data_IF_803132420320
#
_entry.id   IF_803132420320
#
_cell.length_a   1.000
_cell.length_b   1.000
_cell.length_c   1.000
_cell.angle_alpha   90.00
_cell.angle_beta   90.00
_cell.angle_gamma   90.00
#
_symmetry.space_group_name_H-M   'P 1'
#
loop_
_entity.id
_entity.type
_entity.pdbx_description
1 polymer ?
#
# COMPACT_ATOMS: atom_id res chain seq x y z
N UNK A 1 -18.48 -21.47 -5.80
CA UNK A 1 -17.85 -22.08 -4.62
C UNK A 1 -17.15 -21.87 -4.43
N UNK A 2 -16.44 -20.44 -3.56
CA UNK A 2 -15.01 -19.95 -3.62
C UNK A 2 -14.22 -20.83 -2.69
N UNK A 3 -13.21 -20.12 -2.77
CA UNK A 3 -12.10 -20.28 -2.23
C UNK A 3 -11.35 -19.08 -1.21
N UNK A 4 -12.09 -19.50 0.46
CA UNK A 4 -12.19 -18.76 1.07
C UNK A 4 -11.46 -19.13 2.27
N UNK A 5 -11.08 -18.13 3.51
CA UNK A 5 -10.72 -18.54 4.45
C UNK A 5 -11.50 -17.95 5.56
N UNK A 6 -12.27 -18.79 6.57
CA UNK A 6 -13.03 -18.00 7.30
C UNK A 6 -12.58 -18.31 8.52
N UNK A 7 -12.80 -17.41 9.78
CA UNK A 7 -11.78 -17.68 10.84
C UNK A 7 -13.24 -16.85 12.04
N UNK A 8 -13.10 -17.45 12.95
CA UNK A 8 -13.46 -16.96 14.57
C UNK A 8 -12.30 -17.32 15.75
N UNK A 9 -12.50 -15.98 16.78
CA UNK A 9 -11.65 -15.99 17.66
C UNK A 9 -11.21 -15.04 18.29
N UNK A 10 -11.00 -15.24 19.99
CA UNK A 10 -11.14 -14.40 21.23
C UNK A 10 -9.72 -14.25 21.38
N UNK A 11 -9.06 -12.86 21.47
CA UNK A 11 -8.25 -12.60 22.29
C UNK A 11 -7.98 -12.59 23.41
N UNK A 12 -7.32 -13.48 24.15
CA UNK A 12 -7.03 -13.34 25.74
C UNK A 12 -6.84 -11.96 26.50
N UNK A 13 -5.99 -11.57 25.98
CA UNK A 13 -5.34 -10.58 26.86
C UNK A 13 -5.34 -9.08 26.13
N UNK A 14 -6.34 -8.42 26.29
CA UNK A 14 -6.28 -7.30 25.23
C UNK A 14 -5.53 -5.93 25.77
N UNK A 15 -5.02 -6.36 26.61
CA UNK A 15 -3.34 -5.27 26.90
C UNK A 15 -2.19 -5.74 26.28
N UNK A 16 -2.39 -6.77 25.54
CA UNK A 16 -0.99 -7.04 24.00
C UNK A 16 -1.74 -7.21 22.84
N UNK A 17 -2.59 -5.92 22.45
CA UNK A 17 -3.29 -6.03 21.19
C UNK A 17 -1.72 -4.74 20.67
N UNK A 18 -1.26 -4.04 20.99
CA UNK A 18 -0.31 -3.39 19.99
C UNK A 18 0.74 -4.27 20.06
N UNK A 19 1.20 -5.13 21.20
CA UNK A 19 2.10 -6.23 20.83
C UNK A 19 1.97 -7.13 19.40
N UNK A 20 0.61 -7.42 19.13
CA UNK A 20 -0.11 -8.45 18.15
C UNK A 20 0.11 -7.10 17.03
N UNK A 21 -0.05 -5.83 16.98
CA UNK A 21 -0.41 -4.98 16.26
C UNK A 21 1.34 -4.65 14.88
N UNK A 22 2.01 -4.47 16.30
CA UNK A 22 3.59 -4.12 15.83
C UNK A 22 4.05 -5.41 15.20
N UNK A 23 3.95 -6.87 15.58
CA UNK A 23 4.10 -7.82 15.06
C UNK A 23 3.61 -8.07 13.87
N UNK A 24 2.52 -8.15 13.67
CA UNK A 24 1.50 -8.26 12.26
C UNK A 24 2.10 -7.29 11.08
N UNK A 25 2.30 -5.83 11.65
CA UNK A 25 2.50 -5.00 10.39
C UNK A 25 3.98 -5.67 10.07
N UNK A 26 4.53 -5.47 11.10
CA UNK A 26 6.42 -6.13 11.01
C UNK A 26 6.40 -7.45 9.62
N UNK A 27 5.31 -8.41 9.89
CA UNK A 27 5.22 -9.59 9.37
C UNK A 27 5.08 -9.30 7.79
N UNK A 28 3.77 -8.27 7.45
CA UNK A 28 3.05 -7.91 6.53
C UNK A 28 4.11 -6.88 5.29
N UNK A 29 4.98 -5.86 6.07
CA UNK A 29 5.60 -5.44 5.51
C UNK A 29 6.70 -6.52 5.08
N UNK A 30 7.65 -7.20 5.65
CA UNK A 30 8.63 -8.18 5.65
C UNK A 30 7.87 -8.82 4.54
N UNK A 31 7.02 -9.77 3.88
CA UNK A 31 5.97 -10.13 2.90
C UNK A 31 5.62 -9.14 1.54
N UNK A 32 5.57 -7.93 2.18
CA UNK A 32 5.76 -6.57 0.53
C UNK A 32 4.30 -6.77 0.62
N UNK A 33 3.21 -6.90 1.40
CA UNK A 33 1.94 -6.46 1.80
C UNK A 33 2.05 -4.64 2.36
N UNK A 34 0.79 -4.91 2.79
CA UNK A 34 0.40 -3.35 3.16
C UNK A 34 -0.49 -3.59 4.57
N UNK A 35 -0.35 -3.19 5.64
CA UNK A 35 -1.24 -2.90 6.96
C UNK A 35 -1.60 -1.91 7.27
N UNK A 36 -2.89 -1.34 7.78
CA UNK A 36 -3.60 -0.34 8.20
C UNK A 36 -3.98 -0.45 9.44
N UNK A 37 -3.25 0.20 10.57
CA UNK A 37 -3.53 0.64 11.83
C UNK A 37 -4.60 0.68 12.14
N UNK A 38 -6.14 -0.02 12.31
CA UNK A 38 -7.15 0.88 12.73
C UNK A 38 -7.68 1.19 14.40
N UNK A 39 -8.34 2.01 14.48
CA UNK A 39 -8.75 2.53 15.92
C UNK A 39 -10.14 3.26 15.40
N UNK A 40 -11.27 2.93 16.06
CA UNK A 40 -12.88 3.75 16.06
C UNK A 40 -12.80 4.18 17.20
N UNK A 41 -13.67 5.13 17.44
CA UNK A 41 -14.45 6.29 18.50
C UNK A 41 -16.06 5.60 18.56
N UNK A 42 -16.44 5.22 19.91
CA UNK A 42 -17.41 5.00 20.17
C UNK A 42 -17.78 6.49 20.83
N UNK A 43 -18.60 7.02 20.11
CA UNK A 43 -19.40 8.28 20.71
C UNK A 43 -19.43 8.56 21.71
N UNK A 44 -20.49 6.97 22.57
CA UNK A 44 -21.40 7.23 23.95
C UNK A 44 -19.63 6.66 24.98
N UNK A 45 -19.46 6.10 24.50
CA UNK A 45 -18.23 5.10 25.50
C UNK A 45 -17.03 4.79 24.68
N UNK A 46 -15.93 5.48 25.22
CA UNK A 46 -14.61 5.53 24.48
C UNK A 46 -14.33 4.08 24.78
N UNK A 47 -14.07 3.69 26.22
CA UNK A 47 -14.02 1.94 26.39
C UNK A 47 -14.29 1.17 25.58
N UNK A 48 -15.74 1.16 24.35
CA UNK A 48 -15.96 0.51 23.29
C UNK A 48 -14.92 0.52 22.69
N UNK A 49 -14.14 1.33 21.83
CA UNK A 49 -13.70 1.73 20.45
C UNK A 49 -13.12 -0.12 20.22
N UNK A 50 -12.93 -0.03 18.72
CA UNK A 50 -12.78 -1.30 18.28
C UNK A 50 -11.13 -0.91 17.22
N UNK A 51 -10.40 -2.06 17.51
CA UNK A 51 -8.71 -1.77 17.45
C UNK A 51 -8.18 -2.55 16.79
N UNK A 52 -7.49 -2.48 16.08
CA UNK A 52 -6.77 -3.63 15.03
C UNK A 52 -6.07 -3.20 13.55
N UNK A 53 -5.96 -3.99 12.76
CA UNK A 53 -5.46 -4.18 11.60
C UNK A 53 -6.30 -4.26 10.48
N UNK A 54 -6.43 -3.93 9.41
CA UNK A 54 -6.69 -4.35 8.01
C UNK A 54 -5.44 -4.60 7.05
N UNK A 55 -5.51 -5.92 6.76
CA UNK A 55 -4.19 -6.26 5.59
C UNK A 55 -4.36 -7.01 4.92
N UNK A 56 -3.33 -6.14 3.93
CA UNK A 56 -3.59 -6.74 2.31
C UNK A 56 -2.07 -7.36 1.94
N UNK A 57 -2.13 -8.60 2.09
CA UNK A 57 -0.54 -9.40 1.73
C UNK A 57 -0.17 -9.78 0.56
N UNK A 58 -1.39 -9.72 -0.58
CA UNK A 58 -0.90 -9.58 -1.90
C UNK A 58 -1.89 -9.29 -2.63
N UNK A 59 -1.33 -8.42 -3.68
CA UNK A 59 -2.54 -8.39 -5.09
C UNK A 59 -3.58 -9.36 -5.05
N UNK A 60 -4.87 -8.80 -5.60
CA UNK A 60 -6.13 -9.89 -5.59
C UNK A 60 -7.04 -10.94 -4.20
N UNK A 61 -6.23 -10.26 -3.51
CA UNK A 61 -7.21 -10.95 -2.26
C UNK A 61 -7.66 -9.98 -1.34
N UNK A 62 -8.89 -10.62 -0.63
CA UNK A 62 -9.84 -9.27 -0.09
C UNK A 62 -8.98 -9.05 1.18
N UNK A 63 -9.13 -7.77 1.33
CA UNK A 63 -8.67 -7.43 2.90
C UNK A 63 -8.75 -7.69 3.88
N UNK A 64 -7.98 -8.83 4.53
CA UNK A 64 -8.23 -9.30 5.90
C UNK A 64 -8.08 -8.78 7.04
N UNK A 65 -8.99 -8.82 7.75
CA UNK A 65 -10.02 -8.29 9.19
C UNK A 65 -9.42 -8.66 10.14
N UNK A 66 -8.01 -7.96 10.61
CA UNK A 66 -7.94 -8.36 12.34
C UNK A 66 -8.28 -7.64 13.52
N UNK A 67 -9.31 -6.96 13.06
CA UNK A 67 -10.23 -6.00 14.02
C UNK A 67 -10.46 -6.88 14.99
N UNK A 68 -10.75 -6.07 16.20
CA UNK A 68 -10.64 -6.82 17.48
C UNK A 68 -11.82 -5.70 18.34
N UNK A 69 -13.02 -6.41 18.60
CA UNK A 69 -13.96 -5.95 19.61
C UNK A 69 -13.31 -5.27 20.91
N UNK A 70 -14.10 -4.79 21.77
CA UNK A 70 -14.01 -4.59 22.97
C UNK A 70 -14.01 -5.97 24.06
N UNK A 71 -15.48 -6.84 23.51
CA UNK A 71 -14.43 -7.94 24.04
C UNK A 71 -13.33 -9.12 24.16
N UNK A 72 -13.16 -8.52 22.84
CA UNK A 72 -11.53 -9.53 22.42
C UNK A 72 -11.94 -10.12 21.52
N UNK A 73 -13.04 -10.11 20.47
CA UNK A 73 -13.44 -10.52 19.63
C UNK A 73 -13.07 -10.54 18.28
N UNK A 74 -12.57 -11.35 17.05
CA UNK A 74 -12.40 -10.70 16.02
C UNK A 74 -13.26 -10.31 15.03
N UNK A 75 -13.35 -9.22 14.42
CA UNK A 75 -14.53 -8.53 13.90
C UNK A 75 -14.54 -8.44 12.21
N UNK A 76 -15.28 -8.35 11.61
CA UNK A 76 -15.06 -7.61 10.16
C UNK A 76 -15.12 -6.01 10.48
N UNK A 77 -15.25 -5.11 9.04
CA UNK A 77 -15.51 -3.77 9.45
C UNK A 77 -16.81 -3.50 9.69
N UNK A 78 -17.69 -4.43 9.06
CA UNK A 78 -19.37 -4.27 8.85
C UNK A 78 -19.94 -4.44 10.34
N UNK A 79 -19.58 -4.71 11.67
CA UNK A 79 -19.35 -4.73 12.67
C UNK A 79 -19.11 -4.07 13.57
N UNK A 80 -18.12 -3.21 13.23
CA UNK A 80 -17.67 -2.08 14.15
C UNK A 80 -19.01 -1.74 15.03
N UNK A 81 -19.68 -0.96 14.46
CA UNK A 81 -21.02 -0.51 15.12
C UNK A 81 -21.83 -1.32 15.77
N UNK A 82 -22.27 -2.43 15.67
CA UNK A 82 -22.32 -3.48 16.56
C UNK A 82 -22.07 -3.63 17.97
N UNK A 83 -20.34 -3.83 17.38
CA UNK A 83 -19.37 -4.06 18.61
C UNK A 83 -19.16 -2.69 19.30
N UNK A 84 -19.11 -1.37 18.87
CA UNK A 84 -18.87 -0.37 19.51
C UNK A 84 -20.44 0.08 20.64
N UNK A 85 -21.56 -0.86 20.42
CA UNK A 85 -22.96 -0.47 21.28
C UNK A 85 -22.79 -2.13 21.65
N UNK A 86 -21.98 -2.76 21.93
CA UNK A 86 -21.89 -3.78 22.53
C UNK A 86 -23.32 -5.39 22.35
N UNK A 87 -23.71 -5.04 21.18
CA UNK A 87 -24.75 -5.77 20.95
C UNK A 87 -24.01 -7.25 20.57
N UNK A 88 -23.10 -7.49 20.07
CA UNK A 88 -22.53 -8.49 19.32
C UNK A 88 -22.99 -9.71 21.05
N UNK A 89 -23.30 -10.67 20.66
CA UNK A 89 -23.59 -11.52 21.28
C UNK A 89 -22.90 -12.77 21.09
N UNK A 90 -22.52 -13.32 20.10
CA UNK A 90 -21.30 -14.30 20.46
C UNK A 90 -20.08 -13.90 19.45
N UNK A 91 -18.90 -14.77 19.08
CA UNK A 91 -17.71 -13.84 18.31
C UNK A 91 -18.51 -14.20 16.40
N UNK A 92 -18.19 -13.08 16.07
CA UNK A 92 -18.67 -13.56 14.67
C UNK A 92 -17.53 -14.64 13.55
N UNK A 93 -18.42 -15.20 12.63
CA UNK A 93 -17.61 -15.44 11.33
C UNK A 93 -16.66 -14.23 10.63
N UNK A 94 -15.73 -13.92 10.60
CA UNK A 94 -14.33 -13.37 9.51
C UNK A 94 -14.53 -14.09 8.49
N UNK A 95 -14.20 -13.57 7.30
CA UNK A 95 -13.45 -14.04 6.20
C UNK A 95 -12.82 -13.51 5.12
N UNK A 96 -11.93 -14.56 4.74
CA UNK A 96 -11.00 -13.53 3.60
C UNK A 96 -11.21 -14.50 2.29
N UNK A 97 -11.78 -14.22 1.36
CA UNK A 97 -11.18 -14.33 -0.10
C UNK A 97 -10.19 -14.16 -0.47
N UNK A 98 -9.70 -15.67 -0.94
CA UNK A 98 -8.77 -15.56 -1.46
C UNK A 98 -8.21 -16.39 -2.97
N UNK A 99 -9.86 -16.83 -3.44
CA UNK A 99 -9.30 -17.12 -4.82
C UNK A 99 -8.86 -16.54 -5.77
N UNK A 100 -9.25 -15.17 -5.69
CA UNK A 100 -8.09 -14.14 -6.88
C UNK A 100 -6.62 -13.65 -6.46
N UNK A 101 -6.40 -14.65 -5.44
CA UNK A 101 -4.83 -13.95 -5.19
C UNK A 101 -4.01 -15.20 -5.76
N UNK A 102 -2.75 -15.42 -5.53
CA UNK A 102 -2.04 -16.28 -5.84
C UNK A 102 -2.10 -17.30 -4.22
N UNK A 103 -1.08 -18.48 -5.15
CA UNK A 103 -1.34 -19.46 -3.89
C UNK A 103 -0.71 -18.87 -2.66
N UNK A 104 0.91 -18.37 -3.04
CA UNK A 104 1.64 -17.64 -2.22
C UNK A 104 0.54 -16.83 -0.77
N UNK A 105 -0.14 -15.72 -1.38
CA UNK A 105 -0.82 -14.96 -0.76
C UNK A 105 -2.00 -16.09 0.26
N UNK A 106 -2.56 -16.99 -0.35
CA UNK A 106 -3.55 -17.88 0.58
C UNK A 106 -2.55 -18.65 1.63
N UNK A 107 -1.80 -18.90 1.45
CA UNK A 107 -0.71 -19.65 2.24
C UNK A 107 -0.14 -18.52 3.26
N UNK A 108 0.22 -17.60 3.33
CA UNK A 108 0.21 -16.29 3.82
C UNK A 108 -0.91 -15.56 4.88
N UNK A 109 -2.22 -15.70 4.39
CA UNK A 109 -3.08 -15.52 5.14
C UNK A 109 -3.22 -16.85 6.19
N UNK A 110 -3.28 -17.71 5.77
CA UNK A 110 -2.93 -19.29 6.91
C UNK A 110 -2.04 -19.27 7.99
N UNK A 111 -1.05 -19.13 7.34
CA UNK A 111 0.12 -19.08 8.25
C UNK A 111 0.37 -17.83 9.24
N UNK A 112 -0.48 -16.56 8.85
CA UNK A 112 -1.17 -15.56 9.68
C UNK A 112 -1.43 -16.30 10.40
N UNK A 113 -2.33 -16.33 10.71
CA UNK A 113 -3.97 -16.78 11.70
C UNK A 113 -3.06 -18.19 12.36
N UNK A 114 -2.34 -18.97 11.83
CA UNK A 114 -1.91 -20.17 12.28
C UNK A 114 -0.51 -19.63 13.49
N UNK A 115 0.50 -18.35 13.32
CA UNK A 115 1.24 -17.58 13.73
C UNK A 115 0.19 -16.76 15.56
N UNK A 116 -0.63 -16.27 15.20
CA UNK A 116 -1.59 -15.65 15.46
C UNK A 116 -2.35 -16.16 16.39
N UNK A 117 -3.04 -17.60 16.46
CA UNK A 117 -3.41 -18.58 16.75
C UNK A 117 -2.53 -19.14 18.05
N UNK A 118 -1.10 -19.31 17.67
CA UNK A 118 -0.25 -19.72 18.79
C UNK A 118 0.35 -18.78 19.77
N UNK A 119 -0.18 -17.49 19.74
CA UNK A 119 0.34 -16.32 20.66
C UNK A 119 -0.75 -15.63 21.17
N UNK A 120 -1.53 -15.40 20.62
CA UNK A 120 -2.91 -14.30 20.94
C UNK A 120 -4.05 -14.82 20.88
N UNK A 121 -3.98 -15.25 20.04
CA UNK A 121 -5.70 -16.17 19.87
C UNK A 121 -5.85 -17.71 20.14
N UNK A 122 -5.80 -18.17 21.75
CA UNK A 122 -5.52 -19.46 21.70
C UNK A 122 -6.53 -20.38 21.15
N UNK A 123 -8.09 -19.97 21.36
CA UNK A 123 -9.34 -20.73 20.75
C UNK A 123 -9.56 -20.24 19.52
N UNK A 124 -8.81 -19.60 18.66
CA UNK A 124 -8.94 -19.59 16.90
C UNK A 124 -9.41 -20.46 16.55
N UNK A 125 -10.67 -20.90 15.68
CA UNK A 125 -11.24 -21.28 14.63
C UNK A 125 -11.25 -20.95 13.54
N UNK A 126 -10.34 -21.54 12.86
CA UNK A 126 -10.10 -21.92 11.20
C UNK A 126 -11.13 -22.84 10.45
N UNK A 127 -11.32 -22.37 9.15
CA UNK A 127 -12.46 -23.18 8.07
C UNK A 127 -11.93 -22.97 7.27
N UNK A 128 -11.12 -23.67 6.43
CA UNK A 128 -10.42 -23.05 4.75
C UNK A 128 -10.70 -23.99 3.91
N UNK A 129 -11.65 -23.87 2.89
CA UNK A 129 -12.09 -24.08 1.79
C UNK A 129 -10.77 -24.86 0.96
N UNK A 130 -9.84 -24.09 0.95
CA UNK A 130 -8.34 -24.40 0.29
C UNK A 130 -8.11 -25.86 0.43
N UNK A 131 -8.17 -26.11 2.04
CA UNK A 131 -7.81 -27.50 3.03
C UNK A 131 -6.31 -27.20 3.52
N UNK A 132 -5.74 -26.12 2.90
CA UNK A 132 -4.62 -26.08 3.60
C UNK A 132 -4.25 -26.11 4.73
N UNK A 133 -5.25 -24.79 5.28
CA UNK A 133 -5.22 -25.33 6.97
C UNK A 133 -4.96 -26.75 7.76
N UNK A 134 -5.71 -27.29 7.09
CA UNK A 134 -5.82 -28.89 7.87
C UNK A 134 -4.38 -29.82 7.53
N UNK A 135 -3.82 -29.57 6.37
CA UNK A 135 -3.30 -30.64 5.33
C UNK A 135 -1.82 -30.26 5.43
N UNK A 136 -1.75 -28.76 5.10
CA UNK A 136 -0.44 -28.01 4.99
C UNK A 136 -0.06 -28.15 3.58
N UNK A 137 -0.52 -28.86 2.51
CA UNK A 137 -0.48 -29.64 1.17
C UNK A 137 -0.63 -28.38 0.49
N UNK A 138 0.44 -27.43 -0.19
CA UNK A 138 0.14 -26.32 -1.00
C UNK A 138 -0.12 -26.79 -2.56
N UNK A 139 0.31 -28.48 -3.06
CA UNK A 139 -0.01 -28.70 -4.56
C UNK A 139 -1.08 -29.19 -4.10
N UNK A 140 -2.47 -30.09 -2.91
CA UNK A 140 -3.59 -30.13 -2.80
C UNK A 140 -4.09 -28.73 -3.44
N UNK A 141 -3.81 -27.52 -2.91
CA UNK A 141 -4.82 -25.99 -2.52
C UNK A 141 -4.06 -25.55 -4.16
N UNK A 142 -3.10 -25.71 -5.09
CA UNK A 142 -2.74 -25.20 -6.01
C UNK A 142 -3.42 -26.24 -7.00
N UNK A 143 -4.08 -27.54 -7.08
CA UNK A 143 -4.78 -28.05 -7.64
C UNK A 143 -6.09 -27.36 -7.71
N UNK A 144 -6.88 -27.21 -6.30
CA UNK A 144 -7.96 -27.08 -6.26
C UNK A 144 -7.96 -25.48 -6.86
N UNK A 145 -7.25 -24.59 -6.60
CA UNK A 145 -7.12 -23.07 -7.52
C UNK A 145 -7.20 -23.37 -8.85
N UNK A 146 -5.99 -24.13 -9.43
CA UNK A 146 -6.42 -24.61 -10.64
C UNK A 146 -7.31 -24.76 -11.32
N UNK A 147 -8.47 -25.82 -10.44
CA UNK A 147 -9.19 -26.26 -11.00
C UNK A 147 -10.66 -24.97 -10.92
N UNK A 148 -10.77 -24.23 -9.57
CA UNK A 148 -11.62 -23.38 -9.70
C UNK A 148 -11.60 -22.37 -10.86
N UNK A 149 -10.22 -21.80 -11.49
CA UNK A 149 -9.53 -21.11 -12.47
C UNK A 149 -10.45 -21.29 -13.52
N UNK A 150 -10.03 -23.12 -13.63
CA UNK A 150 -10.50 -23.46 -14.74
C UNK A 150 -12.33 -23.23 -14.77
N UNK A 151 -12.37 -23.51 -14.00
CA UNK A 151 -14.12 -23.70 -13.98
C UNK A 151 -14.58 -22.00 -14.20
N UNK A 152 -13.91 -21.28 -13.44
CA UNK A 152 -14.48 -19.95 -13.35
C UNK A 152 -13.85 -19.22 -15.37
N UNK A 153 -13.09 -19.50 -15.38
CA UNK A 153 -12.52 -19.32 -17.36
C UNK A 153 -13.68 -19.93 -18.08
N UNK A 154 -13.49 -21.64 -17.75
CA UNK A 154 -14.67 -22.43 -18.70
C UNK A 154 -16.35 -21.55 -18.82
N UNK A 155 -16.51 -20.79 -17.55
CA UNK A 155 -17.94 -20.32 -17.24
C UNK A 155 -18.03 -19.21 -18.26
N UNK A 156 -16.90 -18.58 -17.89
CA UNK A 156 -16.69 -17.31 -18.31
C UNK A 156 -16.53 -17.73 -20.41
N UNK A 157 -16.12 -18.69 -20.69
CA UNK A 157 -16.03 -18.38 -22.23
C UNK A 157 -17.07 -19.11 -22.16
N UNK A 158 -18.44 -19.68 -21.77
CA UNK A 158 -19.54 -20.25 -21.73
C UNK A 158 -20.63 -19.13 -22.10
N UNK A 159 -20.59 -18.07 -21.36
CA UNK A 159 -21.19 -16.75 -21.47
C UNK A 159 -20.95 -16.30 -22.50
N UNK A 160 -19.76 -15.51 -23.18
CA UNK A 160 -19.35 -15.00 -24.21
C UNK A 160 -20.20 -15.86 -25.42
N UNK A 161 -19.98 -16.95 -25.89
CA UNK A 161 -20.19 -17.60 -26.93
C UNK A 161 -21.98 -17.28 -26.96
N UNK A 162 -22.48 -16.92 -26.08
CA UNK A 162 -24.24 -17.15 -26.17
C UNK A 162 -24.81 -15.60 -27.07
N UNK A 163 -23.90 -15.17 -26.65
CA UNK A 163 -24.61 -13.83 -27.39
C UNK A 163 -25.58 -12.64 -26.42
N UNK A 164 -25.46 -11.88 -25.21
CA UNK A 164 -26.79 -11.22 -25.28
C UNK A 164 -26.57 -9.65 -25.67
N UNK A 165 -28.08 -9.50 -26.31
CA UNK A 165 -28.64 -8.72 -27.26
C UNK A 165 -28.50 -7.37 -26.29
N UNK A 166 -28.10 -5.90 -26.73
CA UNK A 166 -28.47 -5.05 -26.38
C UNK A 166 -29.83 -4.73 -25.58
N UNK A 167 -30.73 -5.64 -25.89
CA UNK A 167 -31.82 -5.88 -25.29
C UNK A 167 -31.69 -6.68 -23.89
N UNK A 168 -30.72 -7.69 -23.51
CA UNK A 168 -30.03 -7.93 -22.58
C UNK A 168 -28.67 -7.53 -21.83
N UNK A 169 -28.79 -5.85 -22.51
CA UNK A 169 -28.38 -5.08 -21.02
C UNK A 169 -29.28 -5.23 -19.33
N UNK A 170 -29.60 -6.33 -19.29
CA UNK A 170 -30.12 -6.85 -17.70
C UNK A 170 -29.09 -8.07 -17.77
N UNK A 171 -28.49 -8.50 -18.37
CA UNK A 171 -27.71 -10.13 -18.16
C UNK A 171 -26.35 -9.78 -18.53
N UNK A 172 -25.53 -11.28 -18.03
CA UNK A 172 -24.64 -10.89 -17.25
C UNK A 172 -23.47 -11.79 -18.21
N UNK A 173 -23.29 -11.91 -19.34
CA UNK A 173 -22.26 -12.62 -20.64
C UNK A 173 -21.68 -11.67 -20.92
N UNK A 174 -22.07 -10.67 -22.00
CA UNK A 174 -21.22 -10.31 -22.64
C UNK A 174 -19.93 -9.15 -22.31
N UNK A 175 -20.28 -9.06 -20.62
CA UNK A 175 -19.42 -8.81 -19.63
C UNK A 175 -17.86 -9.72 -19.90
N UNK A 176 -18.43 -11.20 -19.92
CA UNK A 176 -17.05 -12.02 -20.25
C UNK A 176 -16.52 -11.74 -21.42
N UNK A 177 -17.03 -11.82 -22.27
CA UNK A 177 -16.88 -11.22 -24.06
C UNK A 177 -15.72 -10.43 -23.84
N UNK A 178 -15.61 -9.59 -23.32
CA UNK A 178 -14.69 -8.35 -22.57
C UNK A 178 -13.05 -8.75 -21.78
N UNK A 179 -13.34 -9.73 -21.55
CA UNK A 179 -12.48 -10.11 -20.28
C UNK A 179 -11.62 -11.20 -21.07
N UNK A 180 -12.18 -11.92 -22.23
CA UNK A 180 -11.28 -13.45 -22.82
C UNK A 180 -10.39 -12.55 -24.01
N UNK A 181 -10.96 -11.24 -24.44
CA UNK A 181 -10.30 -11.05 -25.35
C UNK A 181 -9.01 -10.22 -24.72
N UNK A 182 -8.88 -9.70 -23.50
CA UNK A 182 -7.57 -9.60 -22.67
C UNK A 182 -6.78 -10.48 -22.53
N UNK A 183 -7.19 -11.57 -22.27
CA UNK A 183 -6.63 -12.73 -21.10
C UNK A 183 -5.72 -13.51 -22.64
N UNK A 184 -6.17 -12.60 -24.06
CA UNK A 184 -5.59 -13.81 -25.02
C UNK A 184 -4.19 -12.93 -25.56
N UNK A 185 -4.23 -11.62 -25.28
CA UNK A 185 -3.38 -11.07 -25.51
C UNK A 185 -1.97 -10.82 -24.34
N UNK A 186 -2.44 -11.49 -22.84
CA UNK A 186 -1.41 -11.47 -21.92
C UNK A 186 -0.99 -12.74 -22.03
N UNK A 187 -1.46 -14.26 -22.59
CA UNK A 187 -0.84 -15.55 -23.03
C UNK A 187 0.38 -15.42 -24.02
N UNK A 188 0.39 -14.43 -25.00
CA UNK A 188 1.00 -14.62 -25.47
C UNK A 188 2.64 -13.99 -25.47
N UNK A 189 2.70 -13.39 -24.53
CA UNK A 189 4.07 -12.01 -24.16
C UNK A 189 5.11 -13.29 -22.95
N UNK A 190 4.10 -13.80 -22.03
CA UNK A 190 4.91 -14.88 -20.98
C UNK A 190 5.68 -16.02 -21.70
N UNK A 191 5.28 -16.45 -22.94
CA UNK A 191 5.82 -17.93 -23.17
C UNK A 191 7.07 -17.91 -23.31
N UNK A 192 8.01 -17.02 -22.05
CA UNK A 192 9.69 -17.86 -22.20
C UNK A 192 9.95 -17.83 -21.02
N UNK A 193 10.68 -19.22 -20.72
CA UNK A 193 11.03 -19.37 -19.44
C UNK A 193 12.44 -18.98 -19.01
N UNK A 194 11.90 -18.81 -17.56
CA UNK A 194 13.56 -18.74 -16.96
C UNK A 194 13.63 -20.56 -16.00
N UNK A 195 14.89 -20.65 -16.11
CA UNK A 195 15.79 -22.21 -15.04
C UNK A 195 16.38 -21.35 -14.22
N UNK A 196 16.24 -21.28 -13.11
CA UNK A 196 17.35 -21.81 -12.09
C UNK A 196 16.79 -22.33 -10.80
N UNK A 197 17.53 -22.97 -9.64
CA UNK A 197 17.51 -23.40 -8.44
C UNK A 197 17.72 -22.93 -7.34
N UNK A 198 17.58 -22.76 -5.87
CA UNK A 198 18.13 -22.07 -5.11
C UNK A 198 19.72 -22.17 -4.91
N UNK A 199 20.38 -21.31 -4.82
CA UNK A 199 22.29 -21.55 -3.72
C UNK A 199 21.85 -20.86 -2.25
N UNK A 200 21.99 -21.64 -1.13
CA UNK A 200 22.25 -21.00 0.02
C UNK A 200 23.93 -20.02 0.35
N UNK A 201 24.12 -19.80 1.36
CA UNK A 201 25.47 -19.23 1.30
C UNK A 201 25.74 -19.43 2.94
N UNK A 202 26.74 -19.36 3.30
CA UNK A 202 27.63 -19.53 4.98
C UNK A 202 28.37 -18.16 4.88
N UNK A 203 28.57 -18.19 6.16
CA UNK A 203 29.17 -17.13 6.59
C UNK A 203 31.22 -17.12 6.32
N UNK A 204 31.39 -16.23 6.00
CA UNK A 204 32.89 -15.30 6.31
C UNK A 204 33.77 -14.90 5.15
N UNK A 205 33.91 -13.68 5.54
CA UNK A 205 35.21 -13.21 5.09
C UNK A 205 35.39 -11.72 4.27
N UNK A 206 35.28 -10.69 4.75
CA UNK A 206 35.48 -9.26 4.09
C UNK A 206 36.77 -9.23 2.73
N UNK A 207 36.46 -8.45 1.88
CA UNK A 207 37.67 -8.01 0.77
C UNK A 207 36.86 -7.48 -0.13
N UNK A 208 36.68 -5.87 -0.41
CA UNK A 208 35.62 -5.07 -0.99
C UNK A 208 35.80 -5.23 -2.35
N UNK A 209 34.93 -5.82 -3.02
CA UNK A 209 34.28 -6.85 -3.88
C UNK A 209 32.70 -5.89 -3.34
N UNK A 210 32.40 -4.69 -4.09
CA UNK A 210 30.78 -4.16 -3.93
C UNK A 210 29.70 -4.75 -3.77
N UNK A 211 29.20 -5.09 -2.39
CA UNK A 211 27.95 -5.99 -2.82
C UNK A 211 26.66 -4.97 -2.48
N UNK A 212 26.18 -4.51 -3.95
CA UNK A 212 24.72 -4.53 -4.30
C UNK A 212 23.19 -4.99 -3.43
N UNK A 213 23.32 -6.40 -3.25
CA UNK A 213 22.55 -7.12 -2.60
C UNK A 213 22.41 -6.50 -1.15
N UNK A 214 23.74 -6.19 -0.55
CA UNK A 214 23.73 -5.85 1.02
C UNK A 214 23.12 -4.25 0.94
N UNK A 215 23.41 -3.57 0.02
CA UNK A 215 23.46 -1.83 0.12
C UNK A 215 21.87 -2.40 -0.27
N UNK A 216 21.20 -2.58 -1.17
CA UNK A 216 19.64 -2.95 -1.68
C UNK A 216 18.38 -3.39 -0.22
N UNK A 217 19.63 -4.37 0.43
CA UNK A 217 18.60 -4.86 1.51
C UNK A 217 19.17 -4.22 2.33
N UNK A 218 20.05 -3.19 2.78
CA UNK A 218 19.80 -1.89 3.71
C UNK A 218 19.03 -1.16 4.02
N UNK A 219 18.38 -0.57 2.32
CA UNK A 219 17.90 0.47 2.12
C UNK A 219 16.11 -0.01 1.99
N UNK A 220 16.18 -1.12 1.96
CA UNK A 220 14.25 -1.97 2.10
C UNK A 220 14.41 -1.85 3.24
N UNK A 221 15.25 -2.61 4.48
CA UNK A 221 15.06 -2.05 5.86
C UNK A 221 14.93 -0.36 6.29
N UNK A 222 15.41 0.07 5.71
CA UNK A 222 15.19 1.29 6.28
C UNK A 222 14.32 2.35 5.72
N UNK A 223 13.21 1.02 4.30
CA UNK A 223 12.25 2.00 4.18
C UNK A 223 10.97 0.97 4.81
N UNK A 224 11.00 -0.22 5.44
CA UNK A 224 10.26 -0.50 6.46
C UNK A 224 10.22 0.26 7.93
N UNK A 225 11.54 0.45 8.24
CA UNK A 225 11.42 1.35 9.77
C UNK A 225 10.94 2.77 9.12
N UNK A 226 10.77 3.25 8.40
CA UNK A 226 10.07 4.38 7.81
C UNK A 226 8.97 4.22 8.44
N UNK A 227 8.25 3.41 7.41
CA UNK A 227 6.76 3.06 7.13
C UNK A 227 6.25 2.46 9.04
N UNK A 228 7.32 1.73 9.32
CA UNK A 228 6.80 1.07 10.96
C UNK A 228 6.96 2.37 11.66
N UNK A 229 7.46 3.65 11.23
CA UNK A 229 7.50 4.77 12.60
C UNK A 229 6.17 5.29 11.86
N UNK A 230 5.84 5.78 10.67
CA UNK A 230 4.58 6.42 10.48
C UNK A 230 3.47 5.94 10.53
N UNK A 231 3.38 4.38 10.67
CA UNK A 231 1.90 3.84 11.40
C UNK A 231 2.23 4.15 12.75
N UNK A 232 3.40 4.13 13.19
CA UNK A 232 3.30 4.11 14.81
C UNK A 232 2.40 5.77 15.40
N UNK A 233 2.88 7.01 14.41
CA UNK A 233 2.65 8.56 14.48
C UNK A 233 1.37 8.29 14.57
N UNK A 234 0.60 7.61 13.12
CA UNK A 234 -0.55 7.69 13.05
C UNK A 234 -1.28 7.38 14.24
N UNK A 235 -1.43 6.17 14.65
CA UNK A 235 -1.71 5.54 15.71
C UNK A 235 -1.54 6.76 16.69
N UNK A 236 -0.49 7.55 17.20
CA UNK A 236 -0.37 7.70 18.52
C UNK A 236 -1.24 9.22 18.28
N UNK A 237 -0.94 9.86 17.60
CA UNK A 237 -1.97 11.32 16.87
C UNK A 237 -3.36 10.82 16.78
N UNK A 238 -4.06 9.73 16.49
CA UNK A 238 -5.14 8.93 16.66
C UNK A 238 -5.58 9.03 17.85
N UNK A 239 -4.70 7.97 18.97
CA UNK A 239 -5.17 8.21 20.43
C UNK A 239 -5.18 9.37 20.94
N UNK A 240 -4.50 10.43 20.53
CA UNK A 240 -4.23 11.42 21.73
C UNK A 240 -5.51 12.31 21.42
N UNK A 241 -5.86 12.19 19.73
CA UNK A 241 -7.09 13.37 19.31
C UNK A 241 -8.76 12.37 19.77
N UNK A 242 -8.31 11.17 20.32
CA UNK A 242 -9.44 10.22 21.48
C UNK A 242 -9.74 10.56 22.19
N UNK A 243 -8.52 11.13 23.44
CA UNK A 243 -8.42 12.13 24.42
C UNK A 243 -9.03 13.64 24.54
N UNK A 244 -9.13 13.85 23.08
CA UNK A 244 -9.87 15.28 23.35
C UNK A 244 -8.56 16.30 23.24
N UNK A 245 -7.33 15.91 22.57
CA UNK A 245 -6.49 16.71 22.64
C UNK A 245 -6.50 17.47 20.70
N UNK A 246 -6.73 18.93 21.06
CA UNK A 246 -6.80 19.52 19.82
C UNK A 246 -5.12 18.88 18.44
N UNK A 247 -5.67 19.08 17.26
CA UNK A 247 -4.38 18.19 16.36
C UNK A 247 -3.54 18.67 15.93
N UNK A 248 -3.08 20.37 16.80
CA UNK A 248 -1.83 20.63 17.11
C UNK A 248 -1.09 19.55 17.88
N UNK A 249 -1.60 19.66 19.69
CA UNK A 249 -1.50 19.42 20.80
C UNK A 249 -1.04 17.72 20.34
N UNK A 250 -2.03 16.97 20.08
CA UNK A 250 -2.21 15.85 19.78
C UNK A 250 -0.81 15.08 18.99
N UNK A 251 -0.41 15.91 17.52
CA UNK A 251 0.78 15.95 16.93
C UNK A 251 2.27 15.72 17.27
N UNK A 252 2.34 17.06 18.04
CA UNK A 252 3.44 17.56 19.07
C UNK A 252 3.96 16.15 19.98
N UNK A 253 2.94 15.92 20.62
CA UNK A 253 3.11 14.78 21.86
C UNK A 253 3.16 13.59 21.38
N UNK A 254 2.38 13.08 19.91
CA UNK A 254 2.91 11.73 19.42
C UNK A 254 4.17 11.45 18.83
N UNK A 255 4.62 12.99 18.41
CA UNK A 255 6.03 12.97 18.17
C UNK A 255 6.80 12.85 18.91
N UNK A 256 6.69 13.11 20.03
CA UNK A 256 7.23 13.26 21.69
C UNK A 256 7.50 11.66 22.33
N UNK A 257 5.82 11.11 21.95
CA UNK A 257 5.89 9.26 22.51
C UNK A 257 7.01 8.60 21.59
N UNK A 258 7.22 8.65 20.14
CA UNK A 258 7.64 8.37 19.79
C UNK A 258 9.53 8.33 19.73
N UNK A 259 9.80 9.40 20.57
CA UNK A 259 11.24 9.85 20.18
C UNK A 259 11.87 10.94 19.37
N UNK A 260 10.73 11.50 18.50
CA UNK A 260 11.02 12.37 17.70
C UNK A 260 10.54 13.85 18.22
N UNK A 261 11.57 14.88 17.51
CA UNK A 261 11.27 15.86 17.59
C UNK A 261 10.69 16.82 16.08
N UNK A 262 9.70 18.00 16.84
CA UNK A 262 9.98 18.76 15.59
C UNK A 262 10.73 19.31 15.03
N UNK A 263 11.70 19.49 14.08
CA UNK A 263 12.31 20.17 13.30
C UNK A 263 11.77 21.77 13.54
N UNK A 264 12.62 22.66 14.34
CA UNK A 264 12.85 23.84 14.79
C UNK A 264 12.57 24.02 15.91
N UNK A 265 12.17 22.73 17.17
CA UNK A 265 12.57 23.09 18.64
C UNK A 265 13.28 22.63 18.92
N UNK A 266 13.71 24.04 20.10
CA UNK A 266 15.13 24.27 20.53
C UNK A 266 15.83 23.04 21.27
N UNK A 267 15.59 22.26 21.43
CA UNK A 267 16.63 21.10 21.94
C UNK A 267 17.88 20.72 21.58
N UNK A 268 18.39 21.16 20.42
CA UNK A 268 19.52 21.49 20.57
C UNK A 268 20.38 22.31 21.48
N UNK A 269 20.87 22.89 22.62
CA UNK A 269 21.88 23.65 23.07
C UNK A 269 22.01 24.65 22.86
N UNK A 270 20.72 25.79 22.78
CA UNK A 270 21.10 26.84 22.08
C UNK A 270 21.72 27.90 23.77
N UNK A 271 22.85 28.40 23.19
CA UNK A 271 23.63 29.13 24.49
C UNK A 271 22.55 30.10 23.94
N UNK A 272 22.31 30.58 25.64
CA UNK A 272 21.12 31.00 26.24
C UNK A 272 21.12 32.60 25.91
N UNK A 273 21.80 33.43 24.76
CA UNK A 273 21.87 34.71 24.67
C UNK A 273 21.53 35.20 22.85
N UNK A 274 20.18 35.14 23.06
CA UNK A 274 19.30 36.10 22.08
C UNK A 274 17.93 36.11 22.47
N UNK A 275 17.59 37.77 23.44
CA UNK A 275 16.14 38.24 23.79
C UNK A 275 16.04 38.77 22.16
N UNK A 276 15.04 39.12 21.88
CA UNK A 276 14.21 39.77 20.99
C UNK A 276 13.63 39.86 20.35
N UNK A 277 12.42 38.77 19.40
CA UNK A 277 11.61 39.34 18.70
C UNK A 277 10.04 38.51 18.73
N UNK A 278 8.91 39.29 19.55
CA UNK A 278 7.60 38.89 19.67
C UNK A 278 7.13 39.72 19.50
N UNK A 279 6.60 40.07 18.23
CA UNK A 279 6.05 41.16 17.48
C UNK A 279 5.82 40.63 16.30
N UNK A 280 4.40 39.92 15.95
CA UNK A 280 3.69 40.07 14.61
C UNK A 280 2.78 38.72 14.18
N UNK A 281 1.82 38.42 15.23
CA UNK A 281 0.72 38.28 14.36
C UNK A 281 -0.69 38.55 14.71
N UNK A 282 -1.37 39.59 13.69
CA UNK A 282 -2.34 40.30 13.47
C UNK A 282 -3.74 39.55 13.47
N UNK A 283 -4.42 39.55 13.67
CA UNK A 283 -5.80 39.08 13.85
C UNK A 283 -6.79 39.46 12.67
N UNK A 284 -6.96 38.27 11.96
CA UNK A 284 -7.75 37.79 10.87
C UNK A 284 -9.16 36.92 10.81
N UNK A 285 -10.29 37.49 10.71
CA UNK A 285 -11.48 36.92 11.41
C UNK A 285 -11.64 35.42 10.05
N UNK A 286 -12.03 34.52 10.77
CA UNK A 286 -12.56 33.32 10.13
C UNK A 286 -13.85 33.09 9.22
N UNK A 287 -13.71 33.63 8.04
CA UNK A 287 -14.80 33.18 7.48
C UNK A 287 -15.34 31.85 6.81
N UNK A 288 -16.42 31.12 6.83
CA UNK A 288 -17.00 29.64 6.22
C UNK A 288 -16.04 28.75 5.58
N UNK A 289 -16.10 27.52 6.55
CA UNK A 289 -15.02 26.51 6.15
C UNK A 289 -15.57 25.44 4.75
N UNK A 290 -16.50 25.54 3.52
CA UNK A 290 -17.24 24.59 2.60
C UNK A 290 -16.27 25.16 1.47
N UNK A 291 -15.66 26.03 0.71
CA UNK A 291 -15.27 26.79 0.03
C UNK A 291 -13.79 27.44 0.18
N UNK A 292 -13.02 26.92 1.12
CA UNK A 292 -11.72 27.21 1.37
C UNK A 292 -11.11 26.40 1.10
N UNK A 293 -11.10 24.98 1.08
CA UNK A 293 -10.20 24.13 0.95
C UNK A 293 -10.11 23.47 -0.28
N UNK A 294 -10.83 24.08 -1.22
CA UNK A 294 -10.92 24.15 -2.54
C UNK A 294 -9.73 24.84 -2.87
N UNK A 295 -10.29 26.42 -2.42
CA UNK A 295 -9.34 28.07 -3.03
C UNK A 295 -7.92 27.24 -2.62
N UNK A 296 -7.52 26.77 -1.30
CA UNK A 296 -6.36 27.07 -0.83
C UNK A 296 -5.27 25.58 -1.44
N UNK A 297 -6.23 24.57 -2.34
CA UNK A 297 -5.80 23.19 -3.05
C UNK A 297 -5.46 23.47 -4.30
N UNK A 298 -6.70 24.31 -4.66
CA UNK A 298 -6.16 25.41 -6.79
C UNK A 298 -5.45 25.96 -6.28
N UNK A 299 -4.92 27.15 -5.03
CA UNK A 299 -4.18 27.89 -4.68
C UNK A 299 -2.06 26.86 -4.71
N UNK A 300 -2.44 26.01 -3.50
CA UNK A 300 -1.44 25.07 -3.57
C UNK A 300 -0.97 24.85 -4.74
N UNK A 301 -1.43 24.27 -5.68
CA UNK A 301 -1.79 23.38 -7.08
C UNK A 301 -0.99 24.38 -7.86
N UNK A 302 -1.41 25.73 -8.07
CA UNK A 302 -0.98 26.91 -8.62
C UNK A 302 0.65 27.43 -8.67
N UNK A 303 0.71 27.60 -6.84
CA UNK A 303 1.76 27.99 -6.57
C UNK A 303 3.13 26.64 -6.72
N UNK A 304 2.51 25.58 -6.56
CA UNK A 304 3.47 24.13 -6.48
C UNK A 304 3.69 24.38 -8.41
N UNK A 305 2.78 24.46 -9.22
CA UNK A 305 3.13 24.79 -10.55
C UNK A 305 3.54 25.65 -10.73
N UNK A 306 3.85 27.04 -10.59
CA UNK A 306 4.59 28.43 -10.63
C UNK A 306 6.24 27.88 -10.32
N UNK A 307 6.34 27.06 -9.08
CA UNK A 307 7.50 26.59 -8.29
C UNK A 307 8.69 25.52 -9.33
N UNK A 308 7.63 24.80 -9.72
CA UNK A 308 7.44 23.56 -10.56
C UNK A 308 8.21 24.07 -11.76
N UNK A 309 7.80 25.41 -12.39
CA UNK A 309 7.83 26.03 -13.71
C UNK A 309 9.55 26.24 -13.61
N UNK A 310 9.97 26.64 -12.34
CA UNK A 310 11.39 26.99 -12.37
C UNK A 310 12.05 26.05 -12.31
N UNK A 311 11.94 24.60 -12.18
CA UNK A 311 12.62 23.68 -11.56
C UNK A 311 12.97 23.02 -12.93
N UNK A 312 14.33 22.33 -13.27
CA UNK A 312 14.47 21.53 -14.18
C UNK A 312 14.61 20.01 -14.15
N UNK A 313 14.11 20.05 -12.70
CA UNK A 313 13.93 18.26 -12.11
C UNK A 313 12.79 17.53 -13.50
N UNK A 314 11.32 18.63 -13.87
CA UNK A 314 10.63 18.17 -15.35
C UNK A 314 10.77 17.45 -16.27
N UNK A 315 12.17 17.22 -16.82
CA UNK A 315 13.15 17.13 -18.22
C UNK A 315 12.62 15.16 -17.78
N UNK A 316 12.74 14.79 -17.06
CA UNK A 316 12.61 13.34 -17.23
C UNK A 316 11.47 12.90 -17.84
N UNK A 317 11.51 11.65 -18.85
CA UNK A 317 10.46 11.58 -19.75
C UNK A 317 9.18 10.55 -18.57
N UNK A 318 10.14 9.57 -17.86
CA UNK A 318 8.96 9.32 -16.95
C UNK A 318 7.80 10.19 -16.23
N UNK A 319 8.86 10.48 -15.05
CA UNK A 319 8.19 11.62 -14.37
C UNK A 319 7.10 12.42 -15.00
N UNK A 320 7.05 13.17 -16.36
CA UNK A 320 6.53 14.08 -16.86
C UNK A 320 5.24 13.07 -17.18
N UNK A 321 5.50 11.59 -17.79
CA UNK A 321 4.28 10.95 -18.17
C UNK A 321 3.83 10.45 -16.83
N UNK A 322 3.86 10.38 -15.80
CA UNK A 322 3.57 10.22 -14.48
C UNK A 322 2.66 11.20 -14.20
N UNK A 323 3.30 12.24 -14.16
CA UNK A 323 2.36 13.57 -13.60
C UNK A 323 1.16 14.04 -14.78
N UNK A 324 1.27 13.60 -16.53
CA UNK A 324 0.55 13.67 -16.81
C UNK A 324 -0.64 12.69 -16.80
N UNK A 325 0.07 11.79 -16.41
CA UNK A 325 -1.09 10.16 -16.18
C UNK A 325 -2.22 10.98 -14.98
N UNK A 326 -1.38 10.99 -13.97
CA UNK A 326 -2.53 12.12 -12.55
C UNK A 326 -3.08 12.91 -12.62
N UNK A 327 -3.12 13.88 -13.59
CA UNK A 327 -3.64 15.08 -13.72
C UNK A 327 -4.80 14.52 -14.73
N UNK A 328 -4.48 13.46 -15.86
CA UNK A 328 -5.47 13.03 -16.17
C UNK A 328 -7.12 12.41 -15.19
N UNK A 329 -6.07 11.72 -14.51
CA UNK A 329 -7.09 10.70 -13.78
C UNK A 329 -7.73 11.56 -12.72
N UNK A 330 -7.06 12.44 -12.03
CA UNK A 330 -7.60 13.91 -11.09
C UNK A 330 -9.29 14.13 -11.70
N UNK A 331 -9.15 14.53 -13.22
CA UNK A 331 -9.83 15.16 -13.91
C UNK A 331 -11.10 14.28 -14.46
N UNK A 332 -10.55 13.03 -15.05
CA UNK A 332 -11.47 11.74 -14.87
C UNK A 332 -12.31 11.36 -13.62
N UNK A 333 -11.94 12.57 -12.72
CA UNK A 333 -12.78 11.09 -11.37
C UNK A 333 -12.99 12.34 -10.46
N UNK A 334 -13.06 13.79 -10.54
CA UNK A 334 -13.36 14.99 -10.35
C UNK A 334 -15.03 14.77 -9.99
N UNK A 335 -15.72 14.22 -10.46
CA UNK A 335 -17.16 14.23 -10.08
C UNK A 335 -17.56 12.81 -9.91
N UNK A 336 -16.81 11.81 -9.47
CA UNK A 336 -16.82 10.20 -9.35
C UNK A 336 -17.50 9.91 -7.84
N UNK A 337 -18.27 9.23 -7.62
CA UNK A 337 -19.38 9.01 -6.44
C UNK A 337 -18.85 8.53 -5.60
N UNK A 338 -19.31 8.83 -4.38
CA UNK A 338 -18.69 7.91 -3.05
C UNK A 338 -18.53 6.98 -3.57
N UNK A 339 -19.54 6.27 -3.91
CA UNK A 339 -19.41 4.80 -3.49
C UNK A 339 -18.12 3.85 -4.18
N UNK A 340 -17.28 5.34 -4.90
CA UNK A 340 -15.66 4.74 -5.35
C UNK A 340 -14.65 5.03 -4.55
N UNK A 341 -15.06 5.76 -3.39
CA UNK A 341 -14.15 6.22 -2.51
C UNK A 341 -13.10 5.67 -2.22
N UNK A 342 -13.41 4.65 -1.46
CA UNK A 342 -11.81 3.53 -1.03
C UNK A 342 -11.13 3.30 -2.01
N UNK A 343 -11.59 3.00 -3.67
CA UNK A 343 -10.59 2.63 -4.53
C UNK A 343 -9.89 3.93 -5.16
N UNK A 344 -10.59 5.11 -5.13
CA UNK A 344 -10.12 6.46 -5.56
C UNK A 344 -8.78 6.41 -4.87
N UNK A 345 -9.32 6.79 -3.14
CA UNK A 345 -8.12 6.89 -2.38
C UNK A 345 -7.02 5.66 -2.94
N UNK A 346 -7.14 4.05 -3.20
CA UNK A 346 -6.00 3.81 -3.43
C UNK A 346 -5.68 4.04 -4.58
N UNK A 347 -6.28 4.54 -5.43
CA UNK A 347 -5.84 4.89 -6.94
C UNK A 347 -4.88 5.95 -6.16
N UNK A 348 -5.17 6.80 -5.73
CA UNK A 348 -4.55 8.54 -5.93
C UNK A 348 -2.93 8.53 -5.03
N UNK A 349 -3.55 7.36 -3.97
CA UNK A 349 -2.29 7.00 -2.89
C UNK A 349 -1.19 6.74 -4.08
N UNK A 350 -1.69 5.32 -4.83
CA UNK A 350 -0.39 4.48 -5.58
C UNK A 350 0.46 5.60 -6.83
N UNK A 351 -0.68 6.33 -7.22
CA UNK A 351 -0.24 7.38 -8.17
C UNK A 351 0.64 8.66 -7.35
N UNK A 352 0.40 8.73 -6.52
CA UNK A 352 0.99 9.44 -4.78
C UNK A 352 3.00 8.93 -5.03
N UNK A 353 2.54 7.44 -4.62
CA UNK A 353 4.10 6.76 -4.57
C UNK A 353 4.93 6.81 -6.28
N UNK A 354 4.41 6.68 -6.92
CA UNK A 354 4.62 6.50 -8.29
C UNK A 354 5.51 8.02 -8.83
N UNK A 355 4.42 8.72 -8.58
CA UNK A 355 5.54 10.42 -8.75
C UNK A 355 5.84 10.90 -7.72
N UNK A 356 5.86 10.54 -6.58
CA UNK A 356 6.72 10.98 -5.45
C UNK A 356 8.12 10.23 -5.82
N UNK A 357 8.06 8.88 -6.06
CA UNK A 357 9.23 8.23 -6.30
C UNK A 357 10.16 9.13 -7.77
N UNK A 358 9.22 8.71 -8.57
CA UNK A 358 9.79 9.12 -9.94
C UNK A 358 10.40 10.18 -9.43
N UNK A 359 10.06 11.50 -8.99
CA UNK A 359 10.83 12.73 -8.63
C UNK A 359 11.73 13.02 -7.69
N UNK A 360 11.77 12.11 -6.95
CA UNK A 360 13.08 12.03 -6.12
C UNK A 360 14.22 10.90 -6.71
N UNK A 361 13.72 9.82 -7.48
CA UNK A 361 15.00 9.07 -7.92
C UNK A 361 15.18 9.63 -9.67
N UNK A 362 14.81 10.66 -10.39
CA UNK A 362 15.12 11.88 -11.65
C UNK A 362 15.47 12.78 -11.28
N UNK A 363 16.09 13.11 -9.90
CA UNK A 363 16.00 14.58 -9.42
C UNK A 363 17.49 14.79 -10.08
N UNK A 364 17.98 15.68 -11.11
CA UNK A 364 19.49 15.87 -11.25
C UNK A 364 20.64 16.51 -10.16
N UNK A 365 20.39 15.92 -9.02
CA UNK A 365 21.22 16.70 -7.57
C UNK A 365 22.46 15.65 -8.15
N UNK A 366 22.00 14.87 -9.49
CA UNK A 366 23.60 13.54 -9.36
C UNK A 366 24.32 13.25 -10.57
N UNK A 367 23.81 14.25 -11.60
CA UNK A 367 24.76 14.28 -12.54
C UNK A 367 26.03 15.26 -12.58
N UNK A 368 26.82 15.41 -11.78
CA UNK A 368 28.25 16.18 -11.49
C UNK A 368 28.59 14.95 -12.30
N UNK A 369 29.30 15.32 -13.68
CA UNK A 369 30.29 14.00 -14.41
C UNK A 369 32.10 14.44 -13.67
N UNK A 370 32.18 15.23 -12.65
CA UNK A 370 33.81 15.79 -12.79
C UNK A 370 34.44 15.32 -11.80
N UNK A 371 34.36 14.38 -10.98
CA UNK A 371 34.56 13.35 -9.62
C UNK A 371 35.16 12.02 -9.69
N UNK A 372 36.47 11.62 -10.45
CA UNK A 372 37.16 10.67 -10.57
C UNK A 372 37.37 9.25 -9.36
N UNK A 373 36.44 10.01 -8.22
CA UNK A 373 36.69 9.00 -6.96
C UNK A 373 35.53 9.01 -6.55
N UNK A 374 34.91 7.93 -6.68
CA UNK A 374 33.06 7.39 -6.21
C UNK A 374 33.05 7.57 -4.10
N UNK A 375 32.69 8.33 -4.14
CA UNK A 375 32.22 8.80 -2.87
C UNK A 375 31.40 8.12 -2.14
N UNK A 376 31.32 8.09 -0.50
CA UNK A 376 30.23 7.34 0.30
C UNK A 376 28.93 7.66 -0.16
N UNK A 377 28.85 8.98 -0.26
CA UNK A 377 27.73 9.86 -1.05
C UNK A 377 27.22 9.73 -1.96
N UNK A 378 27.80 8.71 -3.15
CA UNK A 378 27.36 8.36 -4.52
C UNK A 378 26.21 6.38 -3.76
N UNK A 379 27.04 6.22 -2.99
CA UNK A 379 26.51 4.94 -2.43
C UNK A 379 25.17 5.23 -1.89
N UNK A 380 25.44 5.93 -1.10
CA UNK A 380 24.06 6.35 -0.49
C UNK A 380 22.90 7.47 -1.91
N UNK A 381 23.26 7.78 -2.58
CA UNK A 381 22.33 7.91 -3.94
C UNK A 381 21.85 6.84 -4.42
N UNK A 382 22.80 5.83 -4.82
CA UNK A 382 22.56 4.68 -5.20
C UNK A 382 21.38 3.88 -4.95
N UNK A 383 21.26 3.49 -3.57
CA UNK A 383 20.29 3.08 -2.65
C UNK A 383 19.16 3.33 -2.54
N UNK A 384 19.59 5.34 -2.11
CA UNK A 384 17.83 5.69 -2.27
C UNK A 384 17.26 5.97 -3.43
N UNK A 385 17.97 6.35 -4.37
CA UNK A 385 17.36 6.35 -5.99
C UNK A 385 16.61 4.46 -6.15
N UNK A 386 17.26 3.65 -5.70
CA UNK A 386 16.61 2.36 -6.49
C UNK A 386 15.39 2.17 -5.07
N UNK A 387 15.61 2.49 -4.12
CA UNK A 387 14.05 2.70 -3.11
C UNK A 387 13.44 3.32 -3.64
N UNK A 388 13.49 4.76 -4.47
CA UNK A 388 12.33 5.49 -4.88
C UNK A 388 11.77 5.20 -6.05
N UNK A 389 12.56 3.76 -7.01
CA UNK A 389 11.75 3.53 -7.99
C UNK A 389 11.41 2.61 -8.18
N UNK A 390 11.59 1.49 -6.67
CA UNK A 390 10.91 0.69 -6.00
C UNK A 390 9.35 0.82 -5.13
N UNK A 391 10.32 1.85 -4.95
CA UNK A 391 8.89 3.12 -4.59
C UNK A 391 7.57 3.22 -5.94
N UNK A 392 7.89 3.33 -6.81
CA UNK A 392 7.00 3.96 -7.98
C UNK A 392 6.62 2.56 -8.23
N UNK A 393 7.44 1.45 -8.29
CA UNK A 393 6.87 0.50 -9.39
C UNK A 393 5.99 -0.16 -8.27
N UNK A 394 5.95 -0.31 -7.15
CA UNK A 394 4.61 -0.27 -5.99
C UNK A 394 3.83 0.20 -6.42
N UNK A 395 3.68 1.78 -6.47
CA UNK A 395 2.77 2.79 -6.77
C UNK A 395 1.83 2.49 -7.72
N UNK A 396 2.32 1.99 -8.97
CA UNK A 396 1.76 1.69 -10.33
C UNK A 396 1.38 0.15 -9.99
N UNK A 397 1.38 -0.68 -9.04
CA UNK A 397 0.81 -1.82 -8.71
C UNK A 397 -0.73 -1.55 -8.16
N UNK A 398 -0.41 -0.72 -7.32
CA UNK A 398 -1.79 0.29 -6.23
C UNK A 398 -2.61 0.73 -6.84
N UNK A 399 -1.87 1.95 -8.08
CA UNK A 399 -2.68 2.67 -8.96
C UNK A 399 -3.37 1.50 -9.85
N UNK A 400 -2.49 0.39 -10.63
CA UNK A 400 -3.03 -0.51 -11.46
C UNK A 400 -4.56 -1.34 -10.80
N UNK A 401 -4.05 -1.70 -9.37
CA UNK A 401 -5.31 -2.41 -8.95
C UNK A 401 -6.23 -1.86 -8.64
N UNK A 402 -6.60 -0.36 -8.33
CA UNK A 402 -7.47 0.05 -8.06
C UNK A 402 -8.37 1.00 -9.35
N UNK A 403 -7.58 1.27 -10.11
CA UNK A 403 -7.87 1.48 -11.67
C UNK A 403 -8.90 0.31 -12.28
N UNK A 404 -8.54 -0.91 -12.11
CA UNK A 404 -8.96 -2.25 -12.71
C UNK A 404 -10.43 -2.24 -12.02
N UNK A 405 -10.99 -1.30 -10.72
CA UNK A 405 -11.81 -1.80 -10.00
C UNK A 405 -13.06 -0.32 -10.05
N UNK A 406 -12.13 0.38 -10.95
CA UNK A 406 -13.19 1.83 -10.82
C UNK A 406 -13.25 1.59 -12.84
N UNK A 407 -12.84 0.77 -13.49
CA UNK A 407 -13.29 0.31 -15.04
C UNK A 407 -14.84 0.31 -15.06
N UNK A 408 -16.13 0.41 -14.28
CA UNK A 408 -17.12 0.55 -14.69
C UNK A 408 -17.74 1.58 -14.25
N UNK A 409 -16.54 2.78 -14.21
CA UNK A 409 -17.05 4.27 -13.95
C UNK A 409 -16.44 5.14 -14.69
N UNK A 410 -15.56 4.82 -15.73
CA UNK A 410 -15.10 5.29 -16.76
C UNK A 410 -15.57 4.64 -18.41
N UNK A 411 -14.93 5.84 -18.98
CA UNK A 411 -15.24 4.73 -20.86
C UNK A 411 -13.84 4.20 -20.58
N UNK A 412 -14.25 2.69 -21.26
CA UNK A 412 -13.46 1.40 -21.84
C UNK A 412 -12.53 1.79 -22.14
N UNK A 413 -12.25 2.57 -23.29
CA UNK A 413 -10.97 3.50 -24.13
C UNK A 413 -10.07 4.05 -22.93
N UNK A 414 -10.65 4.71 -22.17
CA UNK A 414 -9.50 5.69 -21.12
C UNK A 414 -9.33 4.71 -20.13
N UNK A 415 -9.89 4.07 -19.72
CA UNK A 415 -9.07 2.63 -18.67
C UNK A 415 -8.12 1.93 -19.56
N UNK A 416 -8.12 1.69 -21.37
CA UNK A 416 -7.25 0.67 -22.15
C UNK A 416 -5.83 1.82 -21.83
N UNK A 417 -6.21 2.85 -21.83
CA UNK A 417 -5.47 4.13 -22.38
C UNK A 417 -4.40 4.28 -20.95
N UNK A 418 -5.16 4.29 -19.67
CA UNK A 418 -4.36 4.34 -18.48
C UNK A 418 -3.88 3.53 -18.50
N UNK A 419 -4.25 1.93 -18.33
CA UNK A 419 -3.54 0.62 -17.99
C UNK A 419 -2.08 0.35 -19.02
N UNK A 420 -2.60 1.19 -20.31
CA UNK A 420 -1.28 0.98 -21.01
C UNK A 420 0.19 2.61 -20.64
N UNK A 421 -0.87 3.24 -19.98
CA UNK A 421 0.36 4.25 -19.98
C UNK A 421 0.78 3.95 -18.71
N UNK A 422 0.03 3.30 -17.21
CA UNK A 422 0.43 2.65 -16.34
C UNK A 422 1.87 1.44 -16.44
N UNK A 423 1.14 0.61 -17.57
CA UNK A 423 2.33 -0.15 -17.75
C UNK A 423 3.92 0.25 -18.63
N UNK A 424 3.38 1.25 -20.13
CA UNK A 424 4.86 1.65 -20.23
C UNK A 424 5.68 2.69 -19.48
N UNK A 425 4.99 3.11 -18.01
CA UNK A 425 5.35 3.54 -16.89
C UNK A 425 6.35 2.39 -16.07
N UNK A 426 5.76 1.18 -15.84
CA UNK A 426 6.23 0.42 -15.59
C UNK A 426 7.87 -0.25 -16.30
N UNK A 427 7.85 -0.66 -17.18
CA UNK A 427 8.57 -0.83 -18.17
C UNK A 427 9.89 0.37 -17.95
N UNK A 428 9.34 1.08 -18.58
CA UNK A 428 11.03 2.26 -18.36
C UNK A 428 11.01 3.21 -16.90
N UNK A 429 10.39 2.52 -15.53
CA UNK A 429 10.83 2.20 -14.29
C UNK A 429 12.14 1.25 -14.20
N UNK A 430 11.39 0.10 -14.83
CA UNK A 430 12.18 -1.47 -14.86
C UNK A 430 13.31 -0.95 -15.28
N UNK A 431 13.47 -0.29 -16.61
CA UNK A 431 14.51 0.36 -17.69
C UNK A 431 16.06 1.21 -17.11
N UNK A 432 14.76 2.31 -16.61
CA UNK A 432 15.38 2.82 -15.07
C UNK A 432 16.35 2.27 -14.31
N UNK A 433 15.77 1.50 -13.61
CA UNK A 433 16.33 0.48 -12.73
C UNK A 433 17.63 -0.30 -12.77
N UNK A 434 17.80 -0.94 -14.17
CA UNK A 434 18.77 -1.75 -14.59
C UNK A 434 19.96 -0.47 -14.98
N UNK A 435 19.85 0.29 -15.75
CA UNK A 435 20.56 1.45 -15.36
C UNK A 435 21.07 1.77 -14.45
N UNK A 436 20.74 2.19 -13.50
CA UNK A 436 21.24 3.09 -12.21
C UNK A 436 22.00 1.50 -11.45
N UNK A 437 21.70 0.68 -11.49
CA UNK A 437 22.27 -0.99 -11.51
C UNK A 437 23.53 -1.10 -12.02
N UNK A 438 23.74 -0.19 -13.69
CA UNK A 438 24.84 -0.87 -14.56
C UNK A 438 25.95 -0.06 -14.27
N UNK A 439 25.35 1.42 -13.94
CA UNK A 439 26.41 2.50 -13.41
C UNK A 439 26.75 2.06 -12.18
N UNK A 440 26.15 1.38 -11.00
CA UNK A 440 26.73 1.60 -9.92
C UNK A 440 28.16 -0.16 -10.22
N UNK A 441 27.55 -0.93 -10.80
CA UNK A 441 28.46 -1.84 -11.03
C UNK A 441 29.62 -1.51 -11.58
N UNK A 442 30.23 -0.84 -12.17
CA UNK A 442 31.11 0.29 -13.10
C UNK A 442 31.12 -0.75 -14.45
N UNK A 443 31.62 -0.30 -14.95
CA UNK A 443 32.30 -1.08 -16.28
C UNK A 443 33.87 -1.90 -15.79
N UNK A 444 33.44 -2.79 -14.95
CA UNK A 444 34.46 -3.90 -15.16
C UNK A 444 35.13 -4.50 -16.42
N UNK A 445 36.60 -3.34 -16.81
CA UNK A 445 37.26 -3.42 -18.25
C UNK A 445 38.89 -3.09 -18.12
#
# INVERSE_FOLDING_TARGET
MGITVHYRGQFVDLDRVEDFEDRVLDLVLDLGGKAQVWRSTADDDPSRGVRGLLVNLEPGQDTLSLLISPEGWLITPFQIEEAERGELTEPPWCFCKTQFGSLAGHVAVVELLAAARKEFLPHLEVSDDGGYWETRDAKQLAHKKSFLDRAIREFSSALQQHGLTDEAAEDTDILLTRIERIAAKVQRTIGRPAEHPPIGLSDEDFGTQRDIAATEAQYDELFKYTERRKEQLNRAIEERLQRGEDHSTAFENALRDIGLSVPGDPEWPIDDDADDSNDLLDDEPFDTEADAWKQDADDAVNEFEDELEADERHDHPLLRRATDLWHTLTNQFENADASHEQNLRTLFRGLGDLVGGLAQATSRVFERDDVDEFSPMEEIHFGLTVTQLKRSLRGIAFARGALCNLRTVIEPSDAERFLSTLKDLNDGIVEELHRVRERFQGDED
#
